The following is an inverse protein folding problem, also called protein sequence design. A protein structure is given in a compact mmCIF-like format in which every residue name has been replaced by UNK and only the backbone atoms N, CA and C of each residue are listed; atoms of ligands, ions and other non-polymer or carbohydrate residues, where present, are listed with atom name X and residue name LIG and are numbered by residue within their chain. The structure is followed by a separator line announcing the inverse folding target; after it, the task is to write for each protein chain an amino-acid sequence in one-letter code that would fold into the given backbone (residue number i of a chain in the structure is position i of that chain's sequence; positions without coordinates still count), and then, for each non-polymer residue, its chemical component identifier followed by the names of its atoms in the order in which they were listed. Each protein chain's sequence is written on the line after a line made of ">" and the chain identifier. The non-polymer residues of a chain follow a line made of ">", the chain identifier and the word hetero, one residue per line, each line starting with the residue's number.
data_IF_594990496820
#
_entry.id   IF_594990496820
#
_cell.length_a   1.000
_cell.length_b   1.000
_cell.length_c   1.000
_cell.angle_alpha   90.00
_cell.angle_beta   90.00
_cell.angle_gamma   90.00
#
_symmetry.space_group_name_H-M   'P 1'
#
loop_
_entity.id
_entity.type
_entity.pdbx_description
1 polymer ?
#
# COMPACT_ATOMS: atom_id res chain seq x y z
N UNK A 1 7.99 -14.62 9.80
CA UNK A 1 7.09 -14.97 11.23
C UNK A 1 5.87 -14.77 10.11
N UNK A 2 5.28 -15.52 10.33
CA UNK A 2 4.17 -16.29 9.56
C UNK A 2 2.84 -16.01 10.38
N UNK A 3 1.73 -15.41 9.89
CA UNK A 3 0.68 -14.83 10.29
C UNK A 3 -0.42 -15.34 11.55
N UNK A 4 0.01 -16.96 11.27
CA UNK A 4 -0.33 -17.94 11.83
C UNK A 4 0.05 -17.71 13.60
N UNK A 5 2.01 -17.50 13.65
CA UNK A 5 2.44 -17.34 14.81
C UNK A 5 1.94 -15.91 16.13
N UNK A 6 0.72 -15.12 15.49
CA UNK A 6 1.03 -14.07 15.65
C UNK A 6 -0.66 -14.27 17.38
N UNK A 7 -1.41 -15.39 16.78
CA UNK A 7 -2.84 -15.66 17.17
C UNK A 7 -3.49 -14.52 17.85
N UNK A 8 -3.07 -13.36 16.73
CA UNK A 8 -3.89 -11.84 17.71
C UNK A 8 -5.78 -11.33 17.67
N UNK A 9 -6.29 -11.56 18.67
CA UNK A 9 -7.56 -11.64 18.23
C UNK A 9 -8.05 -9.97 17.65
N UNK A 10 -9.43 -10.26 17.04
CA UNK A 10 -9.80 -9.45 15.77
C UNK A 10 -9.83 -8.41 17.09
N UNK A 11 -10.47 -8.38 18.31
CA UNK A 11 -10.28 -6.73 19.31
C UNK A 11 -9.13 -6.20 19.48
N UNK A 12 -8.21 -6.69 19.46
CA UNK A 12 -6.69 -6.39 19.37
C UNK A 12 -6.32 -5.08 18.20
N UNK A 13 -7.01 -6.61 17.16
CA UNK A 13 -6.68 -5.59 15.90
C UNK A 13 -7.29 -4.43 15.43
N UNK A 14 -8.33 -4.34 15.79
CA UNK A 14 -9.39 -3.31 15.53
C UNK A 14 -9.05 -2.01 16.37
N UNK A 15 -8.66 -2.15 17.61
CA UNK A 15 -8.04 -1.85 18.77
C UNK A 15 -6.72 -0.35 18.05
N UNK A 16 -6.21 -1.35 17.37
CA UNK A 16 -5.00 -0.69 16.63
C UNK A 16 -4.74 -0.30 15.51
N UNK A 17 -5.68 -0.30 14.86
CA UNK A 17 -6.22 0.57 13.87
C UNK A 17 -5.96 1.82 13.77
N UNK A 18 -6.44 2.30 15.33
CA UNK A 18 -6.25 3.90 15.22
C UNK A 18 -4.37 4.31 15.17
N UNK A 19 -3.71 3.12 15.86
CA UNK A 19 -2.14 3.59 16.20
C UNK A 19 -1.25 2.96 14.31
N UNK A 20 -1.75 2.18 13.83
CA UNK A 20 -1.42 1.62 12.28
C UNK A 20 -1.65 2.73 11.48
N UNK A 21 -2.91 3.18 11.28
CA UNK A 21 -3.01 4.43 10.29
C UNK A 21 -2.16 5.66 10.76
N UNK A 22 -2.02 6.25 9.67
CA UNK A 22 -1.28 7.81 9.33
C UNK A 22 -1.84 8.51 8.46
N UNK A 23 -1.62 9.66 9.06
CA UNK A 23 -2.12 10.72 7.69
C UNK A 23 -3.41 10.84 7.09
N UNK A 24 -3.24 10.30 5.71
CA UNK A 24 -4.93 10.18 5.57
C UNK A 24 -5.51 8.88 5.82
N UNK A 25 -5.23 8.66 5.92
CA UNK A 25 -5.30 6.44 6.38
C UNK A 25 -6.40 6.82 7.63
N UNK A 26 -5.50 7.74 8.50
CA UNK A 26 -5.67 7.79 9.89
C UNK A 26 -6.96 9.08 10.06
N UNK A 27 -7.32 9.90 9.10
CA UNK A 27 -8.51 11.02 8.72
C UNK A 27 -9.55 9.99 8.13
N UNK A 28 -9.28 9.26 7.91
CA UNK A 28 -10.32 8.20 7.11
C UNK A 28 -11.19 7.46 8.13
N UNK A 29 -9.97 6.90 8.82
CA UNK A 29 -10.58 5.99 9.85
C UNK A 29 -11.80 6.74 10.67
N UNK A 30 -11.22 7.61 11.44
CA UNK A 30 -12.28 8.44 11.86
C UNK A 30 -13.08 9.13 11.40
N UNK A 31 -13.49 9.45 10.19
CA UNK A 31 -14.65 9.59 9.59
C UNK A 31 -15.47 8.08 9.57
N UNK A 32 -14.85 6.90 9.16
CA UNK A 32 -15.67 6.13 9.36
C UNK A 32 -15.88 5.48 10.45
N UNK A 33 -15.59 5.70 11.85
CA UNK A 33 -15.32 5.33 12.88
C UNK A 33 -16.87 6.35 13.68
N UNK A 34 -16.96 7.66 13.06
CA UNK A 34 -17.77 8.87 13.23
C UNK A 34 -19.40 8.36 12.64
N UNK A 35 -19.01 8.15 11.44
CA UNK A 35 -20.25 7.87 10.38
C UNK A 35 -20.75 6.14 11.06
N UNK A 36 -20.39 5.16 11.31
CA UNK A 36 -20.65 3.90 11.48
C UNK A 36 -20.71 2.84 12.80
N UNK A 37 -19.51 4.01 13.86
CA UNK A 37 -19.31 3.30 15.07
C UNK A 37 -18.66 2.37 14.92
N UNK A 38 -19.14 1.11 16.12
CA UNK A 38 -17.67 0.35 16.48
C UNK A 38 -18.34 -1.16 15.27
N UNK A 39 -17.52 -1.50 14.55
CA UNK A 39 -17.56 -2.70 14.03
C UNK A 39 -16.06 -3.67 14.33
N UNK A 40 -16.57 -4.96 13.94
CA UNK A 40 -15.68 -5.98 13.58
C UNK A 40 -14.74 -6.38 13.01
N UNK A 41 -13.24 -7.00 12.85
CA UNK A 41 -12.54 -7.27 12.30
C UNK A 41 -13.00 -7.63 10.66
N UNK A 42 -13.93 -7.95 10.16
CA UNK A 42 -14.56 -8.81 9.09
C UNK A 42 -14.81 -7.34 8.78
N UNK A 43 -15.84 -6.67 9.31
CA UNK A 43 -16.45 -5.44 8.30
C UNK A 43 -14.97 -4.62 8.14
N UNK A 44 -14.39 -4.21 8.94
CA UNK A 44 -13.31 -3.00 8.81
C UNK A 44 -11.96 -3.95 7.48
N UNK A 45 -12.34 -5.24 7.73
CA UNK A 45 -11.38 -5.76 6.46
C UNK A 45 -11.79 -5.42 5.36
N UNK A 46 -13.20 -5.46 4.91
CA UNK A 46 -13.94 -5.03 3.73
C UNK A 46 -13.87 -3.35 3.50
N UNK A 47 -13.54 -2.68 4.13
CA UNK A 47 -13.62 -1.43 4.01
C UNK A 47 -12.60 -1.37 3.70
N UNK A 48 -11.28 -1.89 3.91
CA UNK A 48 -10.26 -1.46 3.81
C UNK A 48 -9.31 -1.75 2.30
N UNK A 49 -10.27 -3.02 1.50
CA UNK A 49 -9.88 -3.38 0.81
C UNK A 49 -10.82 -2.81 -0.53
N UNK A 50 -12.07 -2.50 -0.04
CA UNK A 50 -12.74 -1.53 -0.73
C UNK A 50 -12.25 -0.08 -0.82
N UNK A 51 -11.48 0.70 0.01
CA UNK A 51 -10.86 2.10 -0.07
C UNK A 51 -9.78 1.58 -0.70
N UNK A 52 -8.78 1.02 -0.61
CA UNK A 52 -7.30 1.01 -1.02
C UNK A 52 -6.70 -0.19 -1.61
N UNK A 53 -7.68 -1.23 -1.75
CA UNK A 53 -7.52 -2.47 -2.84
C UNK A 53 -8.60 -3.04 -4.02
N UNK A 54 -9.15 -1.51 -4.27
CA UNK A 54 -10.21 -1.41 -5.16
C UNK A 54 -9.71 -1.65 -6.82
N UNK A 55 -10.30 -2.04 -7.76
CA UNK A 55 -9.35 -1.89 -9.30
C UNK A 55 -9.11 -0.89 -9.93
N UNK A 56 -9.92 0.53 -8.71
CA UNK A 56 -9.71 1.71 -9.57
C UNK A 56 -8.38 2.56 -8.66
N UNK A 57 -8.15 1.44 -7.74
CA UNK A 57 -7.01 2.20 -6.73
C UNK A 57 -6.08 1.26 -7.39
N UNK A 58 -5.78 -0.14 -7.76
CA UNK A 58 -5.20 -0.53 -8.69
C UNK A 58 -4.64 0.45 -10.15
N UNK A 59 -5.65 0.57 -10.99
CA UNK A 59 -5.15 1.55 -11.71
C UNK A 59 -4.41 3.13 -11.90
N UNK A 60 -5.23 3.46 -10.14
CA UNK A 60 -4.36 5.05 -10.33
C UNK A 60 -2.64 4.17 -9.31
N UNK A 61 -2.83 2.91 -9.02
CA UNK A 61 -1.64 2.71 -8.76
C UNK A 61 0.14 2.92 -10.09
N UNK A 62 -0.97 1.72 -10.77
CA UNK A 62 -0.41 1.46 -12.23
C UNK A 62 0.25 2.91 -13.03
N UNK A 63 -0.97 3.87 -13.08
CA UNK A 63 -0.45 5.26 -13.37
C UNK A 63 0.27 5.92 -13.35
N UNK A 64 0.27 5.98 -11.88
CA UNK A 64 1.40 6.40 -11.04
C UNK A 64 3.05 5.92 -11.27
N UNK A 65 2.96 5.01 -11.19
CA UNK A 65 4.12 4.47 -11.67
C UNK A 65 4.56 4.36 -12.88
N UNK A 66 3.59 4.27 -13.74
CA UNK A 66 3.86 4.42 -15.16
C UNK A 66 4.48 5.69 -15.94
N UNK A 67 3.73 7.07 -15.12
CA UNK A 67 4.17 8.37 -15.62
C UNK A 67 4.95 8.83 -14.43
N UNK A 68 5.89 7.93 -13.40
CA UNK A 68 6.78 8.81 -12.41
C UNK A 68 8.14 8.12 -12.99
N UNK A 69 8.48 9.27 -14.19
CA UNK A 69 9.95 9.23 -14.81
C UNK A 69 10.93 9.63 -13.43
N UNK A 70 12.32 9.57 -13.63
CA UNK A 70 13.05 9.47 -12.34
C UNK A 70 13.71 10.93 -13.06
N UNK A 71 13.60 11.78 -11.88
CA UNK A 71 14.79 13.37 -12.49
C UNK A 71 15.95 13.37 -11.31
N UNK A 72 16.76 13.42 -11.89
CA UNK A 72 18.65 13.15 -11.43
C UNK A 72 18.40 14.06 -10.60
N UNK A 73 18.07 15.61 -10.51
CA UNK A 73 17.72 16.95 -10.23
C UNK A 73 16.84 17.30 -9.00
N UNK A 74 15.85 16.55 -8.91
CA UNK A 74 14.56 16.68 -8.03
C UNK A 74 14.55 15.36 -6.51
N UNK A 75 14.85 14.16 -7.65
CA UNK A 75 14.72 12.99 -6.92
C UNK A 75 15.63 12.43 -6.11
N UNK A 76 15.96 11.42 -4.80
CA UNK A 76 17.08 11.03 -4.34
C UNK A 76 16.52 9.24 -4.75
N UNK A 77 17.74 8.55 -5.61
CA UNK A 77 17.47 7.14 -6.29
C UNK A 77 17.02 6.18 -5.41
N UNK A 78 17.56 6.32 -3.93
CA UNK A 78 16.90 4.98 -3.35
C UNK A 78 15.54 5.39 -2.75
N UNK A 79 15.41 6.88 -2.46
CA UNK A 79 13.78 7.32 -2.27
C UNK A 79 13.07 6.90 -3.14
N UNK A 80 13.43 6.86 -4.96
CA UNK A 80 12.42 6.95 -5.25
C UNK A 80 12.47 5.28 -5.80
N UNK A 81 13.29 5.03 -5.84
CA UNK A 81 13.52 3.42 -6.22
C UNK A 81 12.71 2.16 -4.84
N UNK A 82 12.51 2.99 -3.30
CA UNK A 82 11.98 2.25 -2.71
C UNK A 82 10.11 3.08 -2.73
N UNK A 83 9.81 3.71 -3.57
CA UNK A 83 8.27 3.98 -3.44
C UNK A 83 8.21 3.26 -4.08
N UNK A 84 8.67 3.34 -5.50
CA UNK A 84 8.36 1.75 -6.51
C UNK A 84 8.18 0.38 -6.24
N UNK A 85 8.89 0.25 -5.38
CA UNK A 85 9.34 -1.34 -4.93
C UNK A 85 8.01 -1.60 -4.01
N UNK A 86 7.92 -0.39 -3.28
CA UNK A 86 6.39 -0.69 -2.38
C UNK A 86 4.95 -0.27 -3.33
N UNK A 87 5.23 0.38 -4.28
CA UNK A 87 4.05 0.27 -5.16
C UNK A 87 3.77 -0.89 -5.46
N UNK A 88 5.22 -1.47 -6.84
CA UNK A 88 4.91 -2.97 -7.50
C UNK A 88 4.62 -3.89 -6.25
N UNK A 89 5.06 -4.24 -5.03
CA UNK A 89 4.59 -5.20 -4.30
C UNK A 89 3.23 -5.31 -3.85
N UNK A 90 2.75 -3.75 -3.80
CA UNK A 90 1.19 -3.93 -2.84
C UNK A 90 0.34 -3.93 -4.34
N UNK A 91 0.50 -3.85 -5.48
CA UNK A 91 -0.24 -4.44 -7.04
C UNK A 91 0.04 -5.51 -7.14
N UNK A 92 1.07 -6.15 -7.03
CA UNK A 92 1.83 -7.65 -7.37
C UNK A 92 2.36 -8.07 -6.18
N UNK A 93 1.66 -9.02 -5.36
CA UNK A 93 2.25 -9.27 -4.16
C UNK A 93 3.06 -10.96 -4.78
N UNK A 94 2.86 -11.58 -5.61
CA UNK A 94 3.31 -12.86 -5.88
C UNK A 94 4.53 -12.51 -6.45
N UNK A 95 4.78 -11.22 -7.10
CA UNK A 95 6.18 -10.79 -7.47
C UNK A 95 7.26 -10.83 -6.84
N UNK A 96 8.10 -11.70 -8.05
CA UNK A 96 9.57 -11.77 -6.93
C UNK A 96 10.13 -10.30 -7.32
N UNK A 97 11.13 -10.24 -6.03
CA UNK A 97 11.97 -9.10 -6.20
C UNK A 97 12.73 -8.40 -7.04
N UNK A 98 12.90 -9.65 -7.91
CA UNK A 98 14.20 -9.83 -9.33
C UNK A 98 12.93 -8.85 -10.58
N UNK A 99 12.03 -9.43 -10.27
CA UNK A 99 11.30 -9.64 -11.78
C UNK A 99 10.73 -7.34 -11.14
N UNK A 100 10.22 -7.13 -9.70
CA UNK A 100 10.30 -5.99 -9.23
C UNK A 100 11.17 -4.74 -9.62
N UNK A 101 12.44 -5.54 -9.36
CA UNK A 101 13.88 -4.30 -9.86
C UNK A 101 13.72 -4.02 -11.49
N UNK A 102 13.72 -5.64 -11.86
CA UNK A 102 13.73 -5.39 -13.87
C UNK A 102 12.56 -3.74 -14.24
N UNK A 103 11.30 -4.23 -13.52
CA UNK A 103 10.26 -2.98 -13.77
C UNK A 103 10.65 -1.89 -13.44
N UNK A 104 11.41 -1.61 -12.35
CA UNK A 104 11.50 -0.10 -11.96
C UNK A 104 12.36 0.41 -12.81
N UNK A 105 14.02 -0.62 -13.25
CA UNK A 105 14.82 0.23 -14.11
C UNK A 105 14.57 0.00 -15.75
N UNK A 106 13.23 -0.67 -16.08
CA UNK A 106 13.00 -0.32 -17.34
C UNK A 106 12.12 1.55 -17.55
N UNK A 107 11.56 1.73 -16.26
CA UNK A 107 10.89 2.81 -15.99
C UNK A 107 11.59 3.87 -15.81
N UNK A 108 13.22 3.37 -15.95
CA UNK A 108 14.40 4.46 -15.80
C UNK A 108 14.83 4.69 -16.82
N UNK A 109 14.17 4.29 -17.63
CA UNK A 109 14.83 4.01 -19.26
C UNK A 109 16.43 4.02 -19.39
N UNK A 110 16.69 3.12 -18.45
CA UNK A 110 17.78 1.97 -18.73
C UNK A 110 18.00 1.51 -19.71
N UNK A 111 17.90 1.45 -20.87
CA UNK A 111 18.84 0.05 -21.89
C UNK A 111 19.91 -0.87 -21.40
N UNK A 112 19.41 -2.15 -21.15
CA UNK A 112 19.86 -3.29 -20.78
C UNK A 112 20.97 -3.44 -21.61
#
# INVERSE_FOLDING_TARGET
>A
MWQEDFHIPDEIIVCKLHSLFTRTAKKWYYKMRLDHGKHDWPWWKCELIAKWANHSWGFKMEDAFDSAIFNSEKDKPLTWFLKHKDRLSALHPDMSDSMINIKITRNYGGEL
#
